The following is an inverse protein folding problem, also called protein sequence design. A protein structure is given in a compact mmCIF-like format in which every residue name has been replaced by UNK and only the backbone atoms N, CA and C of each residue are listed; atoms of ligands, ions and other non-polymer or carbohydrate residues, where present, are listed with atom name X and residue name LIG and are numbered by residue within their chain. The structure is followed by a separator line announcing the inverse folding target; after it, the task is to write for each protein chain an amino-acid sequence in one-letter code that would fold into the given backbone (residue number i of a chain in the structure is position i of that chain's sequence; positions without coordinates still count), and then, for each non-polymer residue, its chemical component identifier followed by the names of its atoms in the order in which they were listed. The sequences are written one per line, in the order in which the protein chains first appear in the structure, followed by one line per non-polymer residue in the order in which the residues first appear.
data_IF_734770379270
#
_entry.id   IF_734770379270
#
_cell.length_a   1.000
_cell.length_b   1.000
_cell.length_c   1.000
_cell.angle_alpha   90.00
_cell.angle_beta   90.00
_cell.angle_gamma   90.00
#
_symmetry.space_group_name_H-M   'P 1'
#
loop_
_entity.id
_entity.type
_entity.pdbx_description
1 polymer ?
#
# COMPACT_ATOMS: atom_id res chain seq x y z
N UNK A 1 -3.45 -12.05 3.42
CA UNK A 1 -3.35 -11.51 2.26
C UNK A 1 -1.83 -11.29 2.15
N UNK A 2 -1.41 -12.12 1.21
CA UNK A 2 0.72 -11.96 0.77
C UNK A 2 0.46 -10.40 0.01
N UNK A 3 -0.45 -10.71 -1.24
CA UNK A 3 -0.05 -9.51 -2.38
C UNK A 3 -0.30 -8.13 -1.60
N UNK A 4 -1.18 -7.64 -0.67
CA UNK A 4 -1.70 -6.67 -0.61
C UNK A 4 -0.50 -6.14 0.63
N UNK A 5 0.52 -7.10 0.73
CA UNK A 5 2.08 -6.75 1.76
C UNK A 5 3.03 -6.14 0.57
N UNK A 6 3.06 -6.44 -0.46
CA UNK A 6 4.27 -6.58 -1.35
C UNK A 6 4.51 -4.86 -1.40
N UNK A 7 5.63 -4.91 -1.84
CA UNK A 7 6.39 -3.49 -2.51
C UNK A 7 6.37 -3.72 -4.11
N UNK A 8 5.82 -4.50 -4.57
CA UNK A 8 5.66 -4.35 -6.43
C UNK A 8 4.85 -3.98 -6.82
N UNK A 9 4.60 -2.90 -7.69
CA UNK A 9 3.42 -2.00 -8.30
C UNK A 9 2.79 -3.56 -9.07
N UNK A 10 3.48 -4.32 -9.83
CA UNK A 10 3.11 -5.45 -10.65
C UNK A 10 2.09 -6.61 -9.61
N UNK A 11 2.43 -6.57 -8.55
CA UNK A 11 2.10 -7.87 -7.64
C UNK A 11 0.58 -6.87 -7.54
N UNK A 12 0.48 -5.63 -6.75
CA UNK A 12 -0.59 -4.96 -7.04
C UNK A 12 -1.66 -5.04 -7.69
N UNK A 13 -0.64 -4.37 -9.32
CA UNK A 13 -1.80 -4.75 -10.31
C UNK A 13 -2.50 -6.01 -11.04
N UNK A 14 -2.15 -7.08 -10.33
CA UNK A 14 -2.50 -8.51 -10.44
C UNK A 14 -3.18 -8.88 -9.53
N UNK A 15 -3.05 -7.99 -7.78
CA UNK A 15 -4.32 -8.53 -7.20
C UNK A 15 -5.13 -7.81 -6.96
N UNK A 16 -5.55 -6.66 -7.85
CA UNK A 16 -6.54 -5.83 -8.11
C UNK A 16 -7.37 -6.71 -8.85
N UNK A 17 -6.95 -7.06 -10.15
CA UNK A 17 -7.66 -7.71 -10.89
C UNK A 17 -7.94 -9.39 -10.32
N UNK A 18 -7.47 -9.81 -9.52
CA UNK A 18 -8.13 -11.07 -8.75
C UNK A 18 -9.27 -10.44 -7.59
N UNK A 19 -8.99 -9.32 -7.15
CA UNK A 19 -10.27 -8.96 -6.11
C UNK A 19 -11.36 -8.07 -6.41
N UNK A 20 -11.44 -7.89 -7.93
CA UNK A 20 -12.36 -7.59 -8.97
C UNK A 20 -13.30 -8.58 -9.13
N UNK A 21 -14.15 -9.82 -8.30
CA UNK A 21 -15.02 -10.83 -8.08
C UNK A 21 -15.85 -10.27 -7.19
N UNK A 22 -17.28 -10.72 -7.57
CA UNK A 22 -18.13 -10.69 -6.79
C UNK A 22 -18.07 -10.98 -5.19
N UNK A 23 -18.94 -10.39 -4.35
CA UNK A 23 -18.20 -10.35 -2.59
C UNK A 23 -17.01 -10.43 -2.03
N UNK A 24 -15.86 -9.50 -2.92
CA UNK A 24 -14.53 -9.39 -2.15
C UNK A 24 -14.29 -8.10 -2.58
N UNK A 25 -15.29 -7.51 -2.94
CA UNK A 25 -15.37 -5.49 -2.46
C UNK A 25 -14.68 -4.82 -2.08
N UNK A 26 -14.91 -5.53 -0.25
CA UNK A 26 -13.95 -4.99 0.97
C UNK A 26 -12.54 -5.19 0.43
N UNK A 27 -12.13 -6.23 0.35
CA UNK A 27 -10.64 -6.48 0.33
C UNK A 27 -10.47 -5.79 -1.28
N UNK A 28 -11.10 -5.71 -2.28
CA UNK A 28 -10.70 -4.58 -3.63
C UNK A 28 -10.55 -2.82 -2.78
N UNK A 29 -11.49 -2.63 -2.29
CA UNK A 29 -11.36 -1.30 -1.45
C UNK A 29 -9.76 -0.98 -0.76
N UNK A 30 -9.43 -2.65 -0.07
CA UNK A 30 -8.30 -2.49 0.59
C UNK A 30 -7.18 -2.43 -0.10
N UNK A 31 -7.30 -3.04 -1.59
CA UNK A 31 -6.13 -3.14 -2.07
C UNK A 31 -5.65 -1.65 -2.97
N UNK A 32 -6.86 -1.23 -3.34
CA UNK A 32 -7.00 0.11 -3.92
C UNK A 32 -5.99 0.85 -3.17
N UNK A 33 -6.55 1.28 -1.92
CA UNK A 33 -5.18 1.90 -0.80
C UNK A 33 -4.02 1.53 -0.95
N UNK A 34 -3.84 0.26 -0.84
CA UNK A 34 -2.50 -0.01 -0.83
C UNK A 34 -1.60 0.28 -1.91
N UNK A 35 -2.38 -0.25 -3.64
CA UNK A 35 -2.11 0.18 -4.36
C UNK A 35 -1.33 1.84 -4.99
N UNK A 36 -2.28 2.88 -3.95
CA UNK A 36 -2.11 4.09 -3.83
C UNK A 36 -1.20 4.58 -3.50
N UNK A 37 -0.46 4.07 -2.33
CA UNK A 37 0.80 4.30 -1.28
C UNK A 37 1.79 3.69 -2.20
N UNK A 38 1.47 2.42 -2.95
CA UNK A 38 2.63 1.97 -3.43
C UNK A 38 2.76 2.85 -4.95
N UNK A 39 2.23 3.22 -5.32
CA UNK A 39 1.94 4.24 -6.73
C UNK A 39 2.74 5.55 -6.23
N UNK A 40 2.45 5.67 -5.45
CA UNK A 40 2.95 7.39 -5.12
C UNK A 40 4.61 7.52 -4.67
N UNK A 41 4.76 6.42 -3.49
CA UNK A 41 6.22 6.00 -2.96
C UNK A 41 7.01 4.79 -3.47
N UNK A 42 6.19 3.89 -3.91
CA UNK A 42 7.14 3.10 -4.69
C UNK A 42 7.15 1.72 -3.77
N UNK A 43 7.01 2.16 -2.44
CA UNK A 43 6.94 1.13 -0.90
C UNK A 43 5.99 1.58 0.09
N UNK A 44 6.03 0.84 1.20
CA UNK A 44 5.04 1.31 2.27
C UNK A 44 6.40 1.95 3.48
N UNK A 45 6.04 3.38 3.57
CA UNK A 45 6.92 4.41 4.52
C UNK A 45 6.76 4.08 5.87
N UNK A 46 5.72 3.04 6.38
CA UNK A 46 5.43 2.61 7.75
C UNK A 46 6.77 1.77 7.79
N UNK A 47 7.16 1.02 7.10
CA UNK A 47 8.16 -0.29 6.99
C UNK A 47 9.81 0.81 7.21
N UNK A 48 9.90 2.13 6.92
CA UNK A 48 11.28 2.70 6.61
C UNK A 48 11.85 2.38 7.82
N UNK A 49 11.72 2.73 9.53
CA UNK A 49 12.34 2.38 10.63
C UNK A 49 12.55 1.14 10.56
N UNK A 50 11.53 -0.04 10.39
CA UNK A 50 12.23 -1.18 10.41
C UNK A 50 13.38 -1.92 9.53
N UNK A 51 13.53 -1.19 8.46
CA UNK A 51 13.86 -1.62 7.40
C UNK A 51 15.43 -0.65 7.26
N UNK A 52 15.19 0.11 8.02
CA UNK A 52 16.31 1.35 8.31
C UNK A 52 16.52 2.07 6.96
N UNK A 53 15.78 2.65 6.38
CA UNK A 53 15.06 3.57 5.01
C UNK A 53 15.42 4.96 6.07
N UNK A 54 15.82 6.01 5.71
CA UNK A 54 15.41 7.41 6.00
C UNK A 54 14.21 7.99 5.13
N UNK A 55 13.07 8.36 5.90
CA UNK A 55 11.48 9.15 5.45
C UNK A 55 12.16 10.22 4.74
N UNK A 56 11.24 10.48 3.16
CA UNK A 56 10.94 11.80 2.90
C UNK A 56 10.55 12.51 3.37
N UNK A 57 10.33 14.04 3.22
CA UNK A 57 9.33 14.61 3.86
C UNK A 57 8.04 14.67 3.38
N UNK A 58 7.69 14.24 2.21
CA UNK A 58 6.13 14.14 1.59
C UNK A 58 5.93 12.75 2.74
N UNK A 59 6.81 11.47 2.85
CA UNK A 59 6.58 10.36 4.03
C UNK A 59 6.27 10.72 5.09
N UNK A 60 7.06 11.62 5.71
CA UNK A 60 6.97 12.05 7.10
C UNK A 60 5.49 12.70 7.42
N UNK A 61 4.95 13.44 6.37
CA UNK A 61 3.81 14.38 6.45
C UNK A 61 2.74 13.35 6.30
N UNK A 62 2.70 12.36 5.00
CA UNK A 62 1.65 11.28 4.93
C UNK A 62 1.52 10.31 6.18
N UNK A 63 2.92 10.15 7.12
CA UNK A 63 2.62 9.30 8.39
C UNK A 63 2.35 9.78 9.44
N UNK A 64 1.99 11.35 9.27
CA UNK A 64 1.59 11.95 10.11
C UNK A 64 0.02 12.00 10.03
N UNK A 65 -0.54 11.83 9.06
CA UNK A 65 -1.78 11.94 8.15
C UNK A 65 -3.18 10.90 8.87
N UNK A 66 -4.10 10.93 9.39
CA UNK A 66 -5.24 10.24 9.57
C UNK A 66 -5.44 9.28 8.47
N UNK A 67 -5.67 8.29 9.08
CA UNK A 67 -5.82 6.86 7.84
C UNK A 67 -5.00 6.69 6.85
N UNK A 68 -3.57 7.27 7.32
CA UNK A 68 -2.11 6.35 7.04
C UNK A 68 -1.92 4.84 7.02
N UNK A 69 -2.19 4.15 8.43
CA UNK A 69 -2.10 3.48 8.84
C UNK A 69 -3.35 2.43 8.29
N UNK A 70 -3.54 1.10 8.16
CA UNK A 70 -4.12 0.40 8.12
C UNK A 70 -3.07 -1.17 8.00
#
# INVERSE_FOLDING_TARGET
MPSLHSESALVHKQAALLFAQPGLEDTLRFEQRHQAIIKRFGHYPHRNAILGREPTPEELVFLSAPGSGF
#
